data_IF_525703221328
#
_entry.id   IF_525703221328
#
_cell.length_a   1.000
_cell.length_b   1.000
_cell.length_c   1.000
_cell.angle_alpha   90.00
_cell.angle_beta   90.00
_cell.angle_gamma   90.00
#
_symmetry.space_group_name_H-M   'P 1'
#
loop_
_entity.id
_entity.type
_entity.pdbx_description
1 polymer ?
#
# COMPACT_ATOMS: atom_id res chain seq x y z
N UNK A 1 12.48 -21.58 -2.91
CA UNK A 1 11.86 -20.53 -4.03
C UNK A 1 11.37 -19.33 -2.94
N UNK A 2 10.89 -19.16 -2.12
CA UNK A 2 10.22 -18.67 -0.99
C UNK A 2 11.30 -17.62 -0.64
N UNK A 3 12.57 -17.95 0.01
CA UNK A 3 13.92 -16.64 0.71
C UNK A 3 14.15 -16.17 -0.35
N UNK A 4 14.09 -16.69 -1.94
CA UNK A 4 14.66 -15.92 -2.70
C UNK A 4 13.97 -14.91 -3.11
N UNK A 5 12.21 -15.14 -3.17
CA UNK A 5 11.60 -13.89 -3.25
C UNK A 5 11.67 -13.05 -1.90
N UNK A 6 11.59 -13.39 -0.70
CA UNK A 6 12.12 -12.36 0.49
C UNK A 6 12.86 -12.15 0.26
N UNK A 7 14.01 -12.38 0.00
CA UNK A 7 15.58 -11.30 -0.11
C UNK A 7 15.10 -10.22 -1.21
N UNK A 8 14.10 -10.33 -2.23
CA UNK A 8 14.35 -9.17 -3.31
C UNK A 8 13.27 -8.20 -2.44
N UNK A 9 12.25 -8.54 -1.75
CA UNK A 9 10.90 -8.08 -1.15
C UNK A 9 11.99 -7.15 -0.24
N UNK A 10 13.42 -7.56 0.59
CA UNK A 10 13.63 -6.53 1.58
C UNK A 10 15.10 -6.11 1.06
N UNK A 11 15.77 -6.29 -0.10
CA UNK A 11 16.09 -5.58 -0.96
C UNK A 11 15.86 -3.98 -1.91
N UNK A 12 14.74 -4.78 -2.30
CA UNK A 12 13.86 -4.01 -3.39
C UNK A 12 12.60 -3.04 -2.73
N UNK A 13 11.85 -3.91 -2.58
CA UNK A 13 10.20 -3.53 -2.06
C UNK A 13 9.98 -2.78 -0.85
N UNK A 14 10.72 -3.31 -0.21
CA UNK A 14 10.91 -2.71 1.71
C UNK A 14 11.55 -1.21 1.81
N UNK A 15 12.40 -1.55 0.97
CA UNK A 15 13.03 -0.01 1.14
C UNK A 15 12.31 1.23 -0.18
N UNK A 16 12.25 0.95 -0.72
CA UNK A 16 12.00 1.97 -1.85
C UNK A 16 10.42 2.16 -1.23
N UNK A 17 9.51 1.13 -1.29
CA UNK A 17 8.12 1.49 -1.17
C UNK A 17 7.53 1.74 0.43
N UNK A 18 8.47 0.83 0.97
CA UNK A 18 7.33 0.83 2.82
C UNK A 18 8.47 1.22 3.75
N UNK A 19 9.63 1.53 3.63
CA UNK A 19 10.33 2.00 4.66
C UNK A 19 10.30 3.75 4.37
N UNK A 20 10.50 3.67 3.14
CA UNK A 20 10.50 5.21 2.34
C UNK A 20 9.18 6.05 3.23
N UNK A 21 8.53 5.24 2.98
CA UNK A 21 7.17 6.07 3.47
C UNK A 21 6.76 6.07 4.57
N UNK A 22 7.04 5.63 5.20
CA UNK A 22 7.32 5.31 6.92
C UNK A 22 7.65 6.58 7.07
N UNK A 23 9.26 6.28 6.57
CA UNK A 23 9.65 7.32 7.29
C UNK A 23 9.50 8.88 7.21
N UNK A 24 9.54 9.03 5.44
CA UNK A 24 8.75 10.33 5.58
C UNK A 24 8.09 10.89 6.01
N UNK A 25 5.98 10.34 6.06
CA UNK A 25 5.23 10.24 6.77
C UNK A 25 5.54 10.80 8.36
N UNK A 26 6.28 9.77 9.14
CA UNK A 26 6.47 9.83 10.36
C UNK A 26 7.02 11.26 10.68
N UNK A 27 8.11 11.16 9.86
CA UNK A 27 9.15 12.64 9.89
C UNK A 27 8.55 13.98 9.56
N UNK A 28 7.64 13.85 8.58
CA UNK A 28 6.80 15.29 8.84
C UNK A 28 6.37 15.73 9.64
N UNK A 29 6.03 14.76 10.89
CA UNK A 29 5.38 14.64 12.26
C UNK A 29 6.05 15.50 13.16
N UNK A 30 7.69 15.22 12.33
CA UNK A 30 8.70 14.88 13.98
C UNK A 30 9.04 13.29 14.62
N UNK A 31 8.48 12.75 14.18
CA UNK A 31 8.12 11.47 15.16
C UNK A 31 9.32 10.15 14.36
N UNK A 32 10.30 9.73 15.08
CA UNK A 32 11.00 9.00 14.17
C UNK A 32 10.63 7.45 14.44
N UNK A 33 10.33 6.39 13.62
CA UNK A 33 9.70 5.23 13.49
C UNK A 33 10.67 4.10 13.36
N UNK A 34 10.69 3.61 14.39
CA UNK A 34 11.45 2.05 14.34
C UNK A 34 10.92 0.76 14.04
N UNK A 35 11.78 0.25 13.49
CA UNK A 35 11.22 -0.99 12.53
C UNK A 35 12.25 -2.53 13.69
N UNK A 36 11.81 -3.27 14.41
CA UNK A 36 12.40 -3.85 15.53
C UNK A 36 12.37 -4.85 14.53
N UNK A 37 11.66 -5.43 13.83
CA UNK A 37 11.95 -6.70 12.64
C UNK A 37 12.20 -6.83 12.03
N UNK A 38 12.72 -5.37 11.34
CA UNK A 38 14.04 -5.32 10.45
C UNK A 38 15.76 -5.31 11.14
N UNK A 39 15.52 -5.32 12.47
CA UNK A 39 17.25 -5.51 12.94
C UNK A 39 17.85 -7.10 12.20
N UNK A 40 18.89 -6.56 11.74
CA UNK A 40 19.97 -7.47 10.67
C UNK A 40 19.94 -9.04 11.76
N UNK A 41 19.64 -8.99 12.63
CA UNK A 41 20.30 -10.44 13.65
C UNK A 41 19.57 -10.66 13.60
N UNK A 42 17.79 -10.27 13.92
CA UNK A 42 17.13 -11.38 13.44
C UNK A 42 16.63 -11.49 12.03
N UNK A 43 17.13 -10.76 11.23
CA UNK A 43 16.53 -11.07 9.78
C UNK A 43 17.55 -12.40 9.29
N UNK A 44 18.64 -11.92 9.94
CA UNK A 44 19.91 -13.32 9.15
C UNK A 44 19.49 -14.55 10.19
N UNK A 45 19.22 -14.45 11.46
CA UNK A 45 18.55 -15.98 11.90
C UNK A 45 17.33 -16.21 11.24
N UNK A 46 16.48 -15.56 10.89
CA UNK A 46 15.12 -16.25 10.47
C UNK A 46 15.77 -16.24 9.00
N UNK A 47 16.34 -15.87 8.15
CA UNK A 47 16.86 -16.39 6.43
C UNK A 47 17.90 -17.84 6.91
N UNK A 48 18.92 -17.91 8.32
CA UNK A 48 18.93 -19.09 8.04
C UNK A 48 18.21 -20.46 8.50
N UNK A 49 17.07 -20.26 9.15
CA UNK A 49 16.04 -21.48 9.14
C UNK A 49 15.73 -21.92 8.01
N UNK A 50 15.30 -23.23 7.98
CA UNK A 50 14.62 -24.59 7.13
C UNK A 50 13.56 -23.73 6.49
N UNK A 51 13.18 -23.99 5.60
CA UNK A 51 11.36 -23.31 4.54
C UNK A 51 10.69 -23.57 5.20
N UNK A 52 10.68 -24.83 5.51
CA UNK A 52 9.41 -25.16 6.59
C UNK A 52 9.28 -25.00 7.93
N UNK A 53 10.05 -23.99 8.37
CA UNK A 53 9.84 -23.50 9.64
C UNK A 53 9.28 -22.00 9.35
N UNK A 54 9.32 -21.65 8.45
CA UNK A 54 9.11 -19.87 8.10
C UNK A 54 8.18 -20.03 6.86
N UNK A 55 7.84 -21.02 6.30
CA UNK A 55 6.65 -20.68 5.57
C UNK A 55 5.81 -22.30 5.70
N UNK A 56 4.57 -21.71 5.61
CA UNK A 56 3.36 -22.61 5.57
C UNK A 56 2.61 -22.04 4.88
N UNK A 57 1.68 -23.27 3.99
CA UNK A 57 0.85 -22.39 2.64
C UNK A 57 -0.33 -22.33 3.06
N UNK A 58 -0.68 -23.27 4.27
CA UNK A 58 -2.16 -22.92 4.92
C UNK A 58 -2.13 -21.58 6.24
N UNK A 59 -0.99 -21.18 6.49
CA UNK A 59 -1.26 -19.96 7.54
C UNK A 59 -0.01 -19.45 7.32
N UNK A 60 -0.73 -18.03 7.39
CA UNK A 60 0.21 -16.80 7.24
C UNK A 60 1.03 -16.47 8.86
N UNK A 61 2.23 -16.07 8.48
CA UNK A 61 3.25 -15.68 9.64
C UNK A 61 3.30 -16.86 10.67
N UNK A 62 3.58 -18.19 10.21
CA UNK A 62 3.44 -19.32 11.15
C UNK A 62 4.59 -18.54 12.55
N UNK A 63 5.88 -18.81 12.39
CA UNK A 63 6.49 -18.35 13.04
C UNK A 63 6.52 -17.56 14.28
N UNK A 64 5.83 -16.04 13.89
CA UNK A 64 5.39 -15.03 14.26
C UNK A 64 4.55 -15.07 15.52
N UNK A 65 3.01 -15.93 14.97
CA UNK A 65 2.14 -16.78 15.61
C UNK A 65 2.24 -17.25 16.76
N UNK A 66 3.08 -18.22 16.23
CA UNK A 66 3.53 -19.37 17.38
C UNK A 66 3.65 -18.98 18.50
N UNK A 67 5.03 -17.72 18.32
CA UNK A 67 5.78 -17.08 19.35
C UNK A 67 4.55 -16.31 19.95
N UNK A 68 4.04 -15.49 19.42
CA UNK A 68 2.92 -14.63 19.71
C UNK A 68 1.77 -14.87 20.48
N UNK A 69 1.19 -16.75 20.84
CA UNK A 69 0.27 -17.43 21.31
C UNK A 69 0.71 -17.30 22.99
N UNK A 70 1.70 -16.79 23.22
CA UNK A 70 1.86 -16.48 25.06
C UNK A 70 1.51 -15.16 25.32
N UNK A 71 1.65 -14.11 24.49
CA UNK A 71 1.65 -12.97 24.56
C UNK A 71 0.68 -12.23 24.06
N UNK A 72 -0.36 -12.37 22.93
CA UNK A 72 -1.66 -11.80 22.54
C UNK A 72 -2.85 -12.91 22.50
N UNK A 73 -3.89 -12.10 23.06
CA UNK A 73 -5.07 -13.08 22.88
C UNK A 73 -5.40 -13.25 21.60
N UNK A 74 -6.09 -14.90 21.48
CA UNK A 74 -6.37 -16.03 20.79
C UNK A 74 -7.06 -14.98 19.91
N UNK A 75 -8.07 -14.69 19.60
CA UNK A 75 -9.07 -13.65 18.72
C UNK A 75 -8.18 -12.97 17.89
N UNK A 76 -6.90 -12.33 18.52
CA UNK A 76 -6.37 -11.61 17.88
C UNK A 76 -4.93 -11.91 16.67
N UNK A 77 -4.83 -13.26 17.29
CA UNK A 77 -3.79 -14.46 16.47
C UNK A 77 -5.02 -14.96 15.29
N UNK A 78 -6.07 -15.35 15.57
CA UNK A 78 -6.70 -16.17 14.61
C UNK A 78 -7.88 -14.75 13.57
N UNK A 79 -7.38 -13.40 13.64
CA UNK A 79 -7.94 -12.29 12.83
C UNK A 79 -7.47 -12.97 11.65
N UNK A 80 -8.33 -12.51 10.48
CA UNK A 80 -8.27 -12.58 9.25
C UNK A 80 -7.04 -11.21 8.90
N UNK A 81 -5.93 -11.34 8.06
CA UNK A 81 -5.22 -10.27 7.37
C UNK A 81 -6.04 -9.26 6.99
N UNK A 82 -5.89 -8.15 7.56
CA UNK A 82 -6.57 -6.85 6.53
C UNK A 82 -5.31 -6.44 6.24
N UNK A 83 -5.17 -5.80 4.75
CA UNK A 83 -4.01 -5.26 3.90
C UNK A 83 -5.22 -3.32 4.45
N UNK A 84 -3.76 -2.46 3.97
CA UNK A 84 -4.02 -1.03 4.33
C UNK A 84 -5.20 -0.95 3.22
N UNK A 85 -6.42 -0.46 3.78
CA UNK A 85 -7.50 -0.11 2.98
C UNK A 85 -7.92 1.74 3.38
N UNK A 86 -7.67 2.09 2.59
CA UNK A 86 -7.93 3.70 2.48
C UNK A 86 -9.63 3.56 1.90
N UNK A 87 -10.63 4.22 2.69
CA UNK A 87 -12.28 4.10 2.44
C UNK A 87 -12.26 5.00 0.89
N UNK A 88 -11.80 4.95 0.24
CA UNK A 88 -11.57 5.50 -1.26
C UNK A 88 -13.01 5.45 -1.79
N UNK A 89 -13.85 4.59 -1.74
CA UNK A 89 -15.38 4.30 -2.23
C UNK A 89 -16.42 5.01 -1.31
N UNK A 90 -16.00 5.33 -0.34
CA UNK A 90 -17.42 5.87 0.36
C UNK A 90 -16.63 7.64 0.03
N UNK A 91 -15.57 7.79 -0.01
CA UNK A 91 -15.14 8.95 -0.37
C UNK A 91 -15.82 9.75 -1.67
N UNK A 92 -15.58 8.25 -2.84
CA UNK A 92 -15.65 9.19 -3.86
C UNK A 92 -17.48 8.66 -4.19
N UNK A 93 -18.01 8.05 -3.61
CA UNK A 93 -19.50 8.46 -3.47
C UNK A 93 -20.59 9.03 -2.96
N UNK A 94 -19.72 9.58 -1.92
CA UNK A 94 -19.84 11.05 -0.73
C UNK A 94 -19.94 12.11 -1.49
N UNK A 95 -19.17 12.56 -2.59
CA UNK A 95 -18.75 13.46 -3.36
C UNK A 95 -18.03 13.44 -4.86
N UNK A 96 -18.80 12.66 -5.26
CA UNK A 96 -18.23 12.47 -7.15
C UNK A 96 -18.06 13.57 -7.51
N UNK A 97 -18.45 14.63 -7.57
CA UNK A 97 -18.20 15.82 -8.31
C UNK A 97 -16.83 16.33 -8.15
N UNK A 98 -16.66 16.30 -7.07
CA UNK A 98 -15.21 16.78 -6.21
C UNK A 98 -14.13 16.19 -7.15
N UNK A 99 -14.28 14.80 -7.64
CA UNK A 99 -13.00 14.06 -8.06
C UNK A 99 -13.20 14.18 -9.57
N UNK A 100 -14.68 13.98 -9.90
CA UNK A 100 -14.46 14.17 -11.49
C UNK A 100 -14.12 15.94 -12.23
N UNK A 101 -14.39 16.67 -11.18
CA UNK A 101 -14.01 18.04 -11.88
C UNK A 101 -12.73 18.05 -11.78
N UNK A 102 -11.93 17.87 -10.73
CA UNK A 102 -10.61 17.51 -10.93
C UNK A 102 -9.93 16.94 -12.50
N UNK A 103 -10.69 15.69 -12.64
CA UNK A 103 -10.68 15.00 -13.98
C UNK A 103 -10.61 15.49 -15.37
N UNK A 104 -11.45 16.44 -15.02
CA UNK A 104 -12.08 17.04 -15.84
C UNK A 104 -11.24 18.28 -16.37
N UNK A 105 -10.88 19.44 -15.21
CA UNK A 105 -10.17 20.45 -15.45
C UNK A 105 -8.88 19.93 -15.99
N UNK A 106 -8.28 18.80 -15.30
CA UNK A 106 -6.84 18.45 -15.89
C UNK A 106 -6.63 17.77 -17.27
N UNK A 107 -7.97 16.99 -18.06
CA UNK A 107 -8.04 16.65 -19.07
C UNK A 107 -8.44 18.19 -20.42
N UNK A 108 -8.93 18.68 -19.75
CA UNK A 108 -9.34 20.27 -20.49
C UNK A 108 -8.04 21.30 -20.55
N UNK A 109 -7.07 21.20 -19.84
CA UNK A 109 -6.47 21.75 -19.72
C UNK A 109 -4.42 20.92 -20.23
N UNK A 110 -5.15 19.92 -20.53
CA UNK A 110 -3.52 18.76 -21.39
C UNK A 110 -3.97 18.28 -22.16
N UNK A 111 -5.70 17.75 -22.22
CA UNK A 111 -5.61 17.04 -23.81
C UNK A 111 -5.05 15.72 -23.30
N UNK A 112 -4.61 14.96 -22.26
CA UNK A 112 -3.98 13.93 -21.51
C UNK A 112 -4.81 12.49 -22.09
N UNK A 113 -5.94 12.66 -22.00
CA UNK A 113 -6.62 11.42 -22.15
C UNK A 113 -7.31 11.73 -22.99
N UNK A 114 -7.86 10.67 -24.05
CA UNK A 114 -8.92 10.11 -25.26
C UNK A 114 -10.43 10.60 -24.52
N UNK A 115 -11.03 12.04 -24.84
CA UNK A 115 -12.47 12.23 -23.81
C UNK A 115 -13.98 11.28 -24.03
N UNK A 116 -13.64 10.61 -25.25
CA UNK A 116 -14.54 9.52 -25.00
C UNK A 116 -14.38 8.25 -24.20
N UNK A 117 -13.08 7.70 -24.13
CA UNK A 117 -12.65 6.82 -23.02
C UNK A 117 -12.48 7.33 -21.98
N UNK A 118 -12.21 8.45 -21.97
CA UNK A 118 -12.73 9.01 -20.16
C UNK A 118 -13.74 9.12 -19.74
N UNK A 119 -14.99 10.03 -20.77
CA UNK A 119 -16.01 9.31 -20.35
C UNK A 119 -16.98 8.01 -20.01
N UNK A 120 -16.05 7.29 -20.84
CA UNK A 120 -16.68 5.77 -20.63
C UNK A 120 -16.09 5.46 -19.36
N UNK A 121 -14.99 5.52 -18.79
CA UNK A 121 -14.66 5.35 -17.79
C UNK A 121 -15.19 6.04 -16.57
N UNK A 122 -15.38 7.23 -16.36
CA UNK A 122 -16.22 7.74 -15.59
C UNK A 122 -17.51 6.94 -15.49
N UNK A 123 -18.51 7.58 -16.80
CA UNK A 123 -19.52 6.60 -16.32
C UNK A 123 -19.59 5.21 -16.09
N UNK A 124 -18.73 4.36 -16.38
CA UNK A 124 -18.55 3.04 -16.10
C UNK A 124 -18.73 2.71 -14.48
N UNK A 125 -18.33 3.67 -14.12
CA UNK A 125 -17.46 3.40 -12.37
C UNK A 125 -17.70 3.00 -11.21
N UNK A 126 -15.89 2.74 -12.38
CA UNK A 126 -14.67 1.94 -12.03
C UNK A 126 -14.08 2.82 -10.87
N UNK A 127 -14.00 2.63 -9.83
CA UNK A 127 -14.29 3.52 -8.33
C UNK A 127 -12.15 3.29 -8.11
N UNK A 128 -11.45 2.19 -8.99
CA UNK A 128 -10.03 2.11 -8.63
C UNK A 128 -9.74 2.97 -9.76
N UNK A 129 -10.39 2.72 -11.24
CA UNK A 129 -9.37 4.04 -12.10
C UNK A 129 -9.87 5.08 -11.90
N UNK A 130 -11.26 5.68 -11.54
CA UNK A 130 -11.10 7.14 -10.87
C UNK A 130 -10.29 7.38 -10.07
N UNK A 131 -10.09 6.70 -9.29
CA UNK A 131 -8.55 6.94 -7.71
C UNK A 131 -7.50 7.29 -8.56
N UNK A 132 -7.39 6.55 -9.13
CA UNK A 132 -5.89 6.49 -10.29
C UNK A 132 -5.66 7.90 -11.15
N UNK A 133 -6.69 7.91 -11.38
CA UNK A 133 -7.01 9.01 -12.85
C UNK A 133 -7.34 10.06 -11.61
N UNK A 134 -7.34 10.50 -11.01
CA UNK A 134 -7.79 11.39 -9.86
C UNK A 134 -6.22 11.53 -9.45
N UNK A 135 -5.75 10.71 -9.23
CA UNK A 135 -4.07 11.15 -8.46
C UNK A 135 -3.61 11.77 -9.31
N UNK A 136 -3.38 11.35 -10.57
CA UNK A 136 -2.32 11.79 -11.37
C UNK A 136 -3.13 13.16 -11.73
N UNK A 137 -4.30 13.38 -11.96
CA UNK A 137 -4.98 14.98 -12.21
C UNK A 137 -4.37 15.32 -11.12
N UNK A 138 -4.51 15.40 -9.96
CA UNK A 138 -4.32 16.07 -8.79
C UNK A 138 -2.84 16.77 -8.43
N UNK A 139 -1.86 15.64 -8.56
CA UNK A 139 -0.83 16.09 -8.44
C UNK A 139 -0.56 16.49 -9.58
N UNK A 140 -0.39 16.39 -11.46
CA UNK A 140 0.51 17.11 -11.96
C UNK A 140 -0.56 18.85 -11.87
N UNK A 141 -2.02 19.30 -11.58
CA UNK A 141 -2.40 20.63 -11.27
C UNK A 141 -1.47 20.79 -10.10
N UNK A 142 -1.62 20.68 -8.97
CA UNK A 142 -0.57 20.67 -7.86
C UNK A 142 0.74 20.84 -7.99
N UNK A 143 1.42 20.54 -9.08
CA UNK A 143 3.31 20.79 -9.49
C UNK A 143 3.47 21.31 -10.38
N UNK A 144 2.71 20.94 -11.21
CA UNK A 144 3.17 22.17 -12.52
C UNK A 144 2.39 23.24 -13.00
N UNK A 145 1.82 23.22 -12.43
CA UNK A 145 0.88 25.08 -12.82
C UNK A 145 1.60 25.95 -11.93
N UNK A 146 2.92 25.77 -10.95
CA UNK A 146 3.23 26.77 -10.03
C UNK A 146 4.06 27.13 -10.73
#
# INVERSE_FOLDING_TARGET
>A
MYKRQTLIDLKIRLPELLLMRMDKLSMQSGVEARVPFLDHRIVEFVLSLPENIIFDLNKTKPLLKDLSTRHIPEKVLRRKKQGFRAPISNWIQKDPDYFLDKIREFNLNYNFFDPSALNKTLKGGDIQKIWYIYNLSSWHLSRITK
#
